data_IF_730078596102
#
_entry.id   IF_730078596102
#
_cell.length_a   1.000
_cell.length_b   1.000
_cell.length_c   1.000
_cell.angle_alpha   90.00
_cell.angle_beta   90.00
_cell.angle_gamma   90.00
#
_symmetry.space_group_name_H-M   'P 1'
#
loop_
_entity.id
_entity.type
_entity.pdbx_description
1 polymer ?
#
# COMPACT_ATOMS: atom_id res chain seq x y z
N UNK A 1 -12.41 5.35 3.35
CA UNK A 1 -10.72 5.68 3.22
C UNK A 1 -10.21 4.55 4.21
N UNK A 2 -9.11 3.71 3.91
CA UNK A 2 -8.47 3.30 5.72
C UNK A 2 -7.36 4.87 5.99
N UNK A 3 -7.19 5.45 5.10
CA UNK A 3 -6.42 6.53 5.27
C UNK A 3 -7.01 7.74 5.99
N UNK A 4 -7.89 7.81 4.93
CA UNK A 4 -8.53 9.34 5.84
C UNK A 4 -9.99 9.11 6.32
N UNK A 5 -10.19 7.94 6.50
CA UNK A 5 -11.06 7.56 7.52
C UNK A 5 -12.93 8.31 6.81
N UNK A 6 -12.92 8.30 5.34
CA UNK A 6 -13.73 8.82 5.39
C UNK A 6 -14.74 7.77 4.15
N UNK A 7 -15.53 8.31 3.90
CA UNK A 7 -16.79 8.14 3.02
C UNK A 7 -17.05 8.53 1.42
N UNK A 8 -16.40 7.92 0.05
CA UNK A 8 -16.37 8.79 -0.95
C UNK A 8 -17.49 8.21 -1.91
N UNK A 9 -18.02 8.42 -2.87
CA UNK A 9 -19.22 8.06 -4.24
C UNK A 9 -18.45 8.05 -5.23
N UNK A 10 -17.95 7.03 -6.25
CA UNK A 10 -17.18 7.34 -7.66
C UNK A 10 -18.14 7.09 -8.67
N UNK A 11 -18.01 8.20 -9.54
CA UNK A 11 -19.00 7.62 -10.59
C UNK A 11 -17.86 6.86 -11.78
N UNK A 12 -18.82 6.47 -13.03
CA UNK A 12 -18.05 5.64 -13.74
C UNK A 12 -17.93 4.58 -13.35
N UNK A 13 -18.31 3.47 -12.54
CA UNK A 13 -17.90 2.02 -12.07
C UNK A 13 -16.66 2.04 -11.27
N UNK A 14 -15.90 1.00 -11.68
CA UNK A 14 -14.36 0.96 -11.13
C UNK A 14 -13.27 1.42 -12.16
N UNK A 15 -13.62 1.87 -13.09
CA UNK A 15 -12.33 2.21 -13.55
C UNK A 15 -12.58 3.92 -13.34
N UNK A 16 -13.51 4.81 -13.05
CA UNK A 16 -14.09 5.99 -12.83
C UNK A 16 -13.41 6.24 -11.22
N UNK A 17 -14.23 4.85 -10.21
CA UNK A 17 -12.76 5.19 -8.91
C UNK A 17 -11.46 4.75 -8.59
N UNK A 18 -11.02 3.94 -9.67
CA UNK A 18 -9.50 4.31 -10.40
C UNK A 18 -8.67 5.23 -10.37
N UNK A 19 -9.63 5.89 -11.79
CA UNK A 19 -8.82 7.80 -11.93
C UNK A 19 -9.03 8.59 -10.85
N UNK A 20 -10.02 8.55 -10.20
CA UNK A 20 -10.54 9.58 -8.67
C UNK A 20 -9.31 9.12 -7.58
N UNK A 21 -8.92 8.08 -7.48
CA UNK A 21 -8.29 7.75 -6.57
C UNK A 21 -6.54 7.91 -6.69
N UNK A 22 -6.50 7.95 -8.02
CA UNK A 22 -4.81 8.24 -8.48
C UNK A 22 -5.09 9.97 -8.94
N UNK A 23 -5.95 10.55 -9.20
CA UNK A 23 -6.19 12.33 -8.99
C UNK A 23 -6.18 13.03 -7.39
N UNK A 24 -6.69 11.99 -6.41
CA UNK A 24 -6.86 12.67 -5.08
C UNK A 24 -5.21 12.06 -4.75
N UNK A 25 -4.44 10.99 -4.91
CA UNK A 25 -3.29 10.78 -4.51
C UNK A 25 -2.56 12.00 -5.30
N UNK A 26 -2.37 12.24 -6.53
CA UNK A 26 -1.31 12.90 -7.01
C UNK A 26 -2.08 14.60 -6.66
N UNK A 27 -2.88 15.31 -5.93
CA UNK A 27 -3.42 16.29 -5.10
C UNK A 27 -2.69 16.09 -4.15
N UNK A 28 -2.49 15.03 -2.99
CA UNK A 28 -1.86 14.93 -2.51
C UNK A 28 -0.23 14.89 -2.23
N UNK A 29 0.50 14.38 -3.37
CA UNK A 29 1.54 14.36 -3.42
C UNK A 29 2.12 15.84 -3.95
N UNK A 30 1.32 16.61 -4.65
CA UNK A 30 1.42 18.00 -5.02
C UNK A 30 1.57 18.99 -3.40
N UNK A 31 0.29 19.17 -3.14
CA UNK A 31 0.36 19.54 -1.83
C UNK A 31 1.61 19.31 -0.50
N UNK A 32 2.02 18.25 -0.59
CA UNK A 32 2.99 17.85 0.20
C UNK A 32 4.31 18.56 -0.21
N UNK A 33 4.67 18.62 -1.59
CA UNK A 33 5.50 19.17 -2.47
C UNK A 33 5.89 20.87 -2.14
N UNK A 34 4.16 21.45 -2.28
CA UNK A 34 3.97 22.92 -2.20
C UNK A 34 4.02 23.36 -0.59
N UNK A 35 3.83 22.23 0.37
CA UNK A 35 4.05 22.82 1.54
C UNK A 35 5.58 22.48 2.47
N UNK A 36 6.36 21.43 1.24
CA UNK A 36 7.79 21.79 1.61
C UNK A 36 8.58 23.44 0.84
N UNK A 37 8.19 23.61 0.17
CA UNK A 37 8.59 24.27 -0.53
C UNK A 37 8.48 25.81 0.14
N UNK A 38 7.09 25.89 0.73
CA UNK A 38 6.97 27.10 1.59
C UNK A 38 7.95 27.13 2.48
N UNK A 39 7.73 25.96 3.25
CA UNK A 39 8.65 25.28 4.37
C UNK A 39 10.13 26.05 4.23
N UNK A 40 10.48 25.53 3.10
CA UNK A 40 11.97 26.10 2.90
C UNK A 40 12.38 27.42 2.53
N UNK A 41 11.27 28.07 1.93
CA UNK A 41 11.14 29.79 1.54
C UNK A 41 10.76 30.43 2.90
N UNK A 42 10.19 30.00 4.09
CA UNK A 42 10.29 30.68 5.23
C UNK A 42 11.70 31.03 5.77
N UNK A 43 12.36 29.45 6.26
CA UNK A 43 13.48 29.32 6.80
C UNK A 43 14.39 30.00 5.58
N UNK A 44 14.15 30.09 4.92
CA UNK A 44 15.28 31.23 3.58
C UNK A 44 15.50 32.41 3.80
N UNK A 45 13.84 33.12 3.74
CA UNK A 45 13.34 34.20 3.99
C UNK A 45 13.81 34.49 5.57
N UNK A 46 13.81 34.09 6.50
CA UNK A 46 14.01 34.00 8.15
C UNK A 46 15.44 34.28 7.80
N UNK A 47 16.14 33.23 7.62
CA UNK A 47 17.70 33.37 7.71
C UNK A 47 18.35 34.54 6.86
N UNK A 48 18.29 34.35 5.78
CA UNK A 48 18.93 35.51 5.06
C UNK A 48 18.60 37.04 5.47
N UNK A 49 17.57 37.47 6.29
CA UNK A 49 16.78 38.26 6.25
C UNK A 49 17.84 38.78 7.49
N UNK A 50 18.13 37.88 8.76
CA UNK A 50 18.90 37.62 9.76
C UNK A 50 20.34 38.37 9.35
N UNK A 51 21.08 38.12 8.04
CA UNK A 51 22.10 38.93 7.48
C UNK A 51 22.42 40.33 7.14
N UNK A 52 20.94 40.89 6.82
CA UNK A 52 20.77 42.10 6.25
C UNK A 52 20.67 43.01 7.52
N UNK A 53 20.43 42.22 8.13
CA UNK A 53 19.87 43.07 9.85
C UNK A 53 21.65 42.84 10.46
N UNK A 54 22.56 41.63 10.54
CA UNK A 54 23.62 42.35 11.10
C UNK A 54 24.49 43.23 10.47
N UNK A 55 24.48 43.74 9.25
CA UNK A 55 24.96 45.06 8.19
C UNK A 55 24.26 46.30 8.50
N UNK A 56 23.22 45.69 9.51
CA UNK A 56 22.71 47.53 9.64
C UNK A 56 23.47 48.35 10.84
N UNK A 57 24.33 49.42 10.64
CA UNK A 57 25.37 50.23 11.38
C UNK A 57 24.34 50.41 12.59
N UNK A 58 24.43 49.96 14.05
CA UNK A 58 23.75 50.72 15.48
C UNK A 58 24.45 52.04 15.57
N UNK A 59 23.37 53.15 15.26
CA UNK A 59 23.22 54.66 15.73
C UNK A 59 24.77 54.98 15.78
N UNK A 60 25.07 55.35 14.38
CA UNK A 60 26.01 56.61 14.21
C UNK A 60 25.86 58.17 15.13
N UNK A 61 26.66 58.77 15.57
CA UNK A 61 26.43 60.09 16.18
C UNK A 61 25.09 61.23 15.19
N UNK A 62 24.38 61.73 15.88
CA UNK A 62 23.63 62.63 15.22
C UNK A 62 24.50 63.73 14.50
N UNK A 63 24.46 64.19 12.88
CA UNK A 63 24.92 65.13 12.42
C UNK A 63 23.81 65.82 12.25
N UNK A 64 23.85 67.75 13.12
CA UNK A 64 23.24 68.77 12.65
C UNK A 64 23.41 68.96 11.58
N UNK A 65 22.30 68.98 11.17
CA UNK A 65 22.03 70.25 9.91
C UNK A 65 19.89 70.62 9.53
N UNK A 66 19.70 71.72 9.71
CA UNK A 66 18.19 72.10 9.92
C UNK A 66 17.21 72.00 8.63
N UNK A 67 17.35 70.91 8.20
CA UNK A 67 16.48 70.39 6.91
C UNK A 67 16.04 69.04 7.48
N UNK A 68 14.59 68.96 7.65
CA UNK A 68 13.54 68.11 8.27
C UNK A 68 14.43 66.63 7.75
N UNK A 69 14.97 65.61 8.49
CA UNK A 69 15.68 64.70 8.28
C UNK A 69 15.05 63.53 7.26
N UNK A 70 15.19 63.95 5.84
CA UNK A 70 15.27 62.85 4.74
C UNK A 70 15.41 61.39 5.31
N UNK A 71 15.20 60.34 6.27
CA UNK A 71 15.46 59.19 6.44
C UNK A 71 15.22 58.54 5.37
N UNK A 72 16.13 58.20 4.05
CA UNK A 72 16.36 57.73 3.10
C UNK A 72 15.91 56.19 3.77
N UNK A 73 14.75 55.64 3.69
CA UNK A 73 14.61 53.99 4.08
C UNK A 73 15.31 52.99 3.50
N UNK A 74 16.35 52.91 4.62
CA UNK A 74 17.34 51.44 3.97
C UNK A 74 16.73 50.19 3.66
N UNK A 75 17.08 49.10 2.85
CA UNK A 75 16.45 48.17 2.58
C UNK A 75 16.16 47.04 3.81
N UNK A 76 16.94 47.24 4.87
CA UNK A 76 16.80 47.12 5.99
C UNK A 76 15.67 47.47 6.77
N UNK A 77 14.94 48.49 6.21
CA UNK A 77 13.58 49.11 7.24
C UNK A 77 12.80 47.87 7.05
N UNK A 78 11.76 47.74 7.38
CA UNK A 78 11.00 46.07 7.82
C UNK A 78 12.06 44.78 7.97
N UNK A 79 12.98 44.51 7.84
CA UNK A 79 13.62 43.39 8.23
C UNK A 79 12.94 42.54 9.55
N UNK A 80 12.98 42.74 10.27
CA UNK A 80 12.79 42.71 11.79
C UNK A 80 11.68 41.81 11.85
N UNK A 81 10.26 42.82 10.93
CA UNK A 81 9.05 42.57 10.39
C UNK A 81 8.87 41.07 9.51
N UNK A 82 9.82 41.24 8.98
CA UNK A 82 9.61 40.58 7.61
C UNK A 82 10.03 39.06 8.40
N UNK A 83 10.96 39.02 9.09
CA UNK A 83 11.91 38.12 10.41
C UNK A 83 10.70 37.14 10.82
N UNK A 84 9.99 38.40 11.33
CA UNK A 84 8.70 37.62 12.20
C UNK A 84 7.90 36.82 11.60
N UNK A 85 7.04 38.00 10.59
CA UNK A 85 6.37 37.10 9.85
C UNK A 85 6.56 35.92 9.44
N UNK A 86 7.94 35.78 8.98
CA UNK A 86 8.42 34.48 8.32
C UNK A 86 8.77 33.26 9.45
N UNK A 87 9.21 33.74 10.45
CA UNK A 87 9.07 32.67 11.66
C UNK A 87 7.75 32.31 12.14
N UNK A 88 6.87 32.99 12.25
CA UNK A 88 5.43 33.04 12.78
C UNK A 88 4.55 32.25 11.30
N UNK A 89 4.74 31.94 9.77
CA UNK A 89 4.16 31.29 9.24
C UNK A 89 5.18 29.85 9.28
N UNK A 90 6.30 29.89 9.57
CA UNK A 90 7.05 28.73 9.70
C UNK A 90 6.60 27.89 10.87
N UNK A 91 6.20 28.65 11.92
CA UNK A 91 5.49 28.22 12.80
C UNK A 91 3.96 27.17 13.02
N UNK A 92 3.53 28.03 11.93
CA UNK A 92 2.47 27.21 11.38
C UNK A 92 2.06 26.33 10.41
N UNK A 93 3.18 26.40 9.84
CA UNK A 93 3.41 25.26 8.49
C UNK A 93 4.11 23.96 9.38
N UNK A 94 4.89 24.10 10.62
CA UNK A 94 5.53 23.23 11.73
C UNK A 94 3.84 22.48 12.48
N UNK A 95 3.55 23.12 13.09
CA UNK A 95 2.57 22.92 13.63
C UNK A 95 1.48 22.04 12.95
N UNK A 96 0.76 22.33 11.34
CA UNK A 96 0.74 21.49 10.60
C UNK A 96 0.67 21.07 9.67
N UNK A 97 1.31 19.97 9.81
CA UNK A 97 1.95 19.31 8.40
C UNK A 97 1.36 18.75 7.65
N UNK A 98 1.65 19.18 6.27
CA UNK A 98 1.00 18.02 5.19
C UNK A 98 2.13 16.86 4.80
N UNK A 99 1.95 15.61 5.88
CA UNK A 99 2.27 14.69 5.25
C UNK A 99 2.65 13.86 4.03
N UNK A 100 3.72 13.67 3.44
CA UNK A 100 3.40 12.71 2.47
C UNK A 100 2.56 12.26 1.94
N UNK A 101 1.86 11.41 1.13
CA UNK A 101 1.12 9.66 0.73
C UNK A 101 2.09 8.73 1.32
N UNK A 102 0.47 8.39 1.97
CA UNK A 102 1.25 6.50 2.41
C UNK A 102 2.03 5.86 1.06
N UNK A 103 2.90 5.17 1.01
CA UNK A 103 2.67 3.90 0.27
C UNK A 103 2.08 3.11 -0.09
N UNK A 104 1.64 2.92 -1.36
CA UNK A 104 0.44 1.94 -1.76
C UNK A 104 1.37 0.40 -1.37
N UNK A 105 0.71 -0.38 -0.37
CA UNK A 105 1.04 -1.19 -0.34
C UNK A 105 0.79 -2.63 -1.75
N UNK A 106 2.25 -3.14 -1.65
CA UNK A 106 2.42 -4.16 -3.07
C UNK A 106 2.92 -5.16 -2.32
N UNK A 107 2.35 -6.35 -2.74
CA UNK A 107 2.01 -7.32 -2.43
C UNK A 107 3.43 -8.11 -3.01
N UNK A 108 3.91 -8.71 -2.26
CA UNK A 108 5.37 -9.33 -2.34
C UNK A 108 6.00 -10.67 -2.30
N UNK A 109 5.08 -11.18 -1.81
CA UNK A 109 5.12 -12.84 -1.43
C UNK A 109 5.63 -13.69 -3.06
N UNK A 110 6.41 -14.18 -3.07
CA UNK A 110 7.13 -14.68 -4.13
C UNK A 110 6.51 -16.28 -3.80
N UNK A 111 5.70 -17.22 -4.78
CA UNK A 111 5.62 -18.43 -4.94
C UNK A 111 6.70 -19.25 -5.40
N UNK A 112 7.46 -19.69 -4.99
CA UNK A 112 8.98 -20.78 -5.36
C UNK A 112 8.44 -22.05 -5.38
N UNK A 113 8.37 -22.38 -6.52
CA UNK A 113 8.29 -23.32 -6.97
C UNK A 113 9.88 -24.21 -6.98
N UNK A 114 9.63 -25.57 -6.69
CA UNK A 114 10.68 -26.57 -6.28
C UNK A 114 11.27 -26.56 -8.16
N UNK A 115 12.44 -25.82 -8.35
CA UNK A 115 13.30 -26.21 -9.62
C UNK A 115 12.97 -27.62 -10.21
N UNK A 116 12.16 -28.50 -10.96
CA UNK A 116 12.59 -29.66 -11.53
C UNK A 116 13.23 -29.58 -12.41
N UNK A 117 13.79 -30.71 -12.13
CA UNK A 117 15.30 -30.99 -13.34
C UNK A 117 14.77 -31.70 -14.65
N UNK A 118 13.42 -31.74 -15.12
CA UNK A 118 13.16 -31.86 -16.13
C UNK A 118 12.69 -30.47 -16.97
N UNK A 119 13.47 -29.87 -18.02
CA UNK A 119 12.99 -28.86 -18.53
C UNK A 119 11.43 -29.10 -19.17
N UNK A 120 10.59 -29.52 -19.03
CA UNK A 120 9.32 -29.80 -19.33
C UNK A 120 8.09 -29.53 -19.13
N UNK A 121 8.38 -29.11 -18.09
CA UNK A 121 7.52 -29.06 -16.22
C UNK A 121 6.74 -28.13 -16.84
N UNK A 122 5.50 -28.68 -16.98
CA UNK A 122 4.02 -27.85 -17.10
C UNK A 122 3.93 -27.91 -16.15
N UNK A 123 3.51 -26.34 -15.08
CA UNK A 123 2.63 -25.86 -13.83
C UNK A 123 1.32 -26.77 -13.51
N UNK A 124 0.50 -26.51 -14.37
CA UNK A 124 -0.79 -27.57 -14.61
C UNK A 124 -1.19 -27.81 -15.86
N UNK A 125 -1.58 -28.86 -16.22
CA UNK A 125 -2.20 -29.44 -17.99
C UNK A 125 -3.75 -29.97 -17.17
N UNK A 126 -4.35 -29.73 -18.45
CA UNK A 126 -5.78 -29.97 -18.54
C UNK A 126 -6.36 -30.28 -19.39
N UNK A 127 -6.92 -31.86 -19.98
CA UNK A 127 -7.19 -32.13 -20.95
C UNK A 127 -8.33 -32.94 -21.69
N UNK A 128 -8.95 -32.74 -22.58
CA UNK A 128 -10.50 -33.02 -22.72
C UNK A 128 -11.30 -33.45 -21.44
N UNK A 129 -11.01 -31.89 -20.57
CA UNK A 129 -12.01 -32.10 -18.81
C UNK A 129 -12.99 -32.20 -19.18
N UNK A 130 -14.08 -32.84 -18.09
CA UNK A 130 -15.50 -33.07 -18.29
C UNK A 130 -15.82 -33.20 -17.00
N UNK A 131 -16.74 -31.95 -16.13
CA UNK A 131 -17.46 -32.39 -15.52
C UNK A 131 -18.72 -31.91 -15.37
N UNK A 132 -19.79 -32.91 -15.63
CA UNK A 132 -21.07 -33.05 -16.31
C UNK A 132 -22.05 -32.01 -15.40
N UNK A 133 -22.52 -31.29 -16.57
CA UNK A 133 -23.82 -30.19 -16.01
C UNK A 133 -22.45 -29.11 -15.23
N UNK A 134 -21.48 -28.78 -15.50
CA UNK A 134 -20.97 -27.67 -14.66
C UNK A 134 -19.59 -27.18 -14.87
N UNK A 135 -18.72 -28.02 -15.99
CA UNK A 135 -17.44 -27.67 -16.81
C UNK A 135 -17.23 -28.31 -17.80
N UNK A 136 -16.90 -27.87 -19.12
CA UNK A 136 -16.03 -28.78 -20.45
C UNK A 136 -14.56 -27.59 -20.09
N UNK A 137 -13.35 -28.34 -20.61
CA UNK A 137 -12.07 -27.70 -20.53
C UNK A 137 -11.53 -28.71 -21.62
N UNK A 138 -11.45 -28.45 -22.92
CA UNK A 138 -11.21 -28.71 -24.03
C UNK A 138 -9.31 -29.17 -23.69
N UNK A 139 -8.54 -28.00 -23.64
CA UNK A 139 -7.12 -27.79 -23.56
C UNK A 139 -6.76 -26.59 -22.30
N UNK A 140 -6.11 -27.03 -21.50
CA UNK A 140 -5.34 -25.78 -20.59
C UNK A 140 -3.92 -26.04 -20.37
N UNK A 141 -2.84 -25.40 -20.52
CA UNK A 141 -1.97 -25.84 -20.22
C UNK A 141 -1.29 -23.71 -19.34
N UNK A 142 -0.81 -24.43 -18.27
CA UNK A 142 0.01 -23.26 -17.29
C UNK A 142 1.79 -23.67 -16.97
N UNK A 143 2.38 -22.75 -17.97
CA UNK A 143 3.56 -22.98 -17.17
C UNK A 143 4.25 -22.37 -15.85
N UNK A 144 4.92 -23.12 -15.54
CA UNK A 144 5.85 -22.07 -14.20
C UNK A 144 6.21 -20.38 -14.45
N UNK A 145 5.73 -19.78 -13.42
CA UNK A 145 5.31 -17.96 -14.02
C UNK A 145 4.24 -17.78 -14.24
N UNK A 146 3.59 -18.54 -14.92
CA UNK A 146 2.69 -18.03 -15.96
C UNK A 146 1.46 -17.46 -14.82
N UNK A 147 0.46 -16.24 -15.29
CA UNK A 147 -0.19 -16.39 -14.37
C UNK A 147 -1.79 -15.99 -15.06
N UNK A 148 -2.91 -16.88 -15.21
CA UNK A 148 -3.71 -17.16 -15.76
C UNK A 148 -5.25 -16.20 -14.64
N UNK A 149 -5.90 -15.20 -15.68
CA UNK A 149 -7.08 -14.85 -15.20
C UNK A 149 -8.20 -15.49 -15.66
N UNK A 150 -8.94 -15.77 -14.63
CA UNK A 150 -10.48 -16.63 -14.70
C UNK A 150 -11.47 -15.94 -15.34
N UNK A 151 -12.00 -15.40 -16.12
CA UNK A 151 -12.96 -14.38 -15.99
C UNK A 151 -14.53 -15.34 -16.85
N UNK A 152 -15.48 -15.01 -16.55
CA UNK A 152 -16.91 -15.27 -16.87
C UNK A 152 -18.08 -15.28 -16.11
N UNK A 153 -19.24 -15.40 -16.42
CA UNK A 153 -20.48 -15.39 -15.93
C UNK A 153 -20.64 -15.97 -14.81
N UNK A 154 -21.21 -15.94 -13.78
CA UNK A 154 -22.15 -17.05 -12.77
C UNK A 154 -22.18 -17.52 -13.38
N UNK A 155 -21.86 -19.52 -12.92
CA UNK A 155 -21.80 -20.24 -13.04
C UNK A 155 -21.64 -21.02 -13.80
N UNK A 156 -20.45 -20.43 -14.52
CA UNK A 156 -20.20 -20.74 -16.00
C UNK A 156 -18.69 -21.96 -15.71
N UNK A 157 -18.49 -22.51 -13.87
CA UNK A 157 -17.77 -23.41 -13.74
C UNK A 157 -16.39 -22.87 -13.43
N UNK A 158 -16.13 -21.65 -12.67
CA UNK A 158 -14.51 -21.34 -12.32
C UNK A 158 -14.50 -21.67 -11.24
N UNK A 159 -15.07 -21.89 -9.99
CA UNK A 159 -15.23 -22.57 -9.16
C UNK A 159 -14.60 -24.02 -8.93
N UNK A 160 -15.51 -24.58 -9.98
CA UNK A 160 -15.15 -25.73 -10.36
C UNK A 160 -14.13 -25.99 -11.37
N UNK A 161 -13.41 -25.10 -11.95
CA UNK A 161 -11.84 -25.36 -12.21
C UNK A 161 -11.03 -25.18 -11.24
N UNK A 162 -10.98 -24.19 -10.36
CA UNK A 162 -10.23 -24.33 -9.22
C UNK A 162 -10.43 -25.18 -8.50
N UNK A 163 -11.57 -25.77 -8.27
CA UNK A 163 -11.57 -26.97 -7.24
C UNK A 163 -10.90 -28.44 -7.98
N UNK A 164 -11.32 -29.09 -9.58
CA UNK A 164 -9.99 -29.39 -10.06
C UNK A 164 -8.90 -29.27 -9.76
N UNK A 165 -8.07 -27.83 -10.08
CA UNK A 165 -6.75 -28.11 -9.88
C UNK A 165 -5.98 -28.15 -8.30
N UNK A 166 -6.97 -27.63 -7.44
CA UNK A 166 -6.73 -27.93 -6.16
C UNK A 166 -6.66 -29.19 -5.51
N UNK A 167 -7.33 -30.01 -6.91
CA UNK A 167 -7.84 -31.49 -6.43
C UNK A 167 -8.10 -31.82 -5.55
N UNK A 168 -9.36 -30.84 -4.85
CA UNK A 168 -10.61 -31.06 -4.21
C UNK A 168 -11.70 -31.89 -5.14
N UNK A 169 -12.01 -31.81 -6.44
CA UNK A 169 -12.81 -32.52 -7.11
C UNK A 169 -11.98 -33.40 -8.32
N UNK A 170 -12.71 -34.65 -8.36
CA UNK A 170 -12.25 -35.37 -9.69
C UNK A 170 -13.12 -35.05 -10.87
N UNK A 171 -12.57 -35.03 -12.24
CA UNK A 171 -13.27 -35.18 -13.42
C UNK A 171 -14.24 -36.29 -13.85
N UNK A 172 -15.11 -36.26 -14.02
CA UNK A 172 -16.08 -37.33 -14.39
C UNK A 172 -15.45 -37.83 -16.09
N UNK A 173 -14.52 -36.81 -16.94
CA UNK A 173 -13.67 -37.54 -17.83
C UNK A 173 -12.03 -36.73 -18.08
N UNK A 174 -11.56 -37.13 -18.91
CA UNK A 174 -10.18 -36.61 -19.29
C UNK A 174 -9.11 -36.38 -18.53
N UNK A 175 -8.19 -35.77 -18.36
CA UNK A 175 -7.07 -35.73 -17.87
C UNK A 175 -6.57 -34.01 -17.46
N UNK A 176 -6.61 -34.23 -15.89
CA UNK A 176 -5.84 -33.31 -14.80
C UNK A 176 -4.61 -33.59 -13.96
N UNK A 177 -3.28 -32.58 -14.62
CA UNK A 177 -1.74 -33.16 -14.14
C UNK A 177 -1.74 -31.33 -13.34
N UNK A 178 -1.87 -31.63 -11.91
CA UNK A 178 -1.25 -30.63 -11.03
C UNK A 178 0.02 -30.91 -10.25
N UNK A 179 0.78 -29.73 -9.60
CA UNK A 179 1.76 -30.07 -8.82
C UNK A 179 1.04 -30.81 -7.48
N UNK A 180 1.88 -30.80 -6.54
CA UNK A 180 1.16 -31.54 -5.38
C UNK A 180 1.30 -30.66 -4.26
N UNK A 181 2.03 -29.34 -4.23
CA UNK A 181 1.95 -28.18 -3.27
C UNK A 181 0.81 -27.38 -4.36
N UNK A 182 -0.15 -27.05 -4.19
CA UNK A 182 -1.08 -26.01 -4.43
C UNK A 182 -1.48 -25.61 -3.23
N UNK A 183 -1.57 -23.90 -3.15
CA UNK A 183 -2.20 -22.87 -2.80
C UNK A 183 -3.99 -22.40 -2.87
N UNK A 184 -4.46 -22.63 -2.16
CA UNK A 184 -5.84 -22.65 -2.67
C UNK A 184 -6.26 -21.31 -1.93
N UNK A 185 -6.51 -20.18 -2.08
CA UNK A 185 -7.63 -19.21 -1.46
C UNK A 185 -9.14 -19.12 -1.68
N UNK A 186 -9.91 -19.60 -0.76
CA UNK A 186 -11.26 -19.59 -1.47
C UNK A 186 -12.00 -18.81 -1.09
N UNK A 187 -13.23 -18.53 -1.78
CA UNK A 187 -14.20 -17.36 -1.87
C UNK A 187 -14.77 -17.11 -0.68
N UNK A 188 -14.85 -17.97 0.14
CA UNK A 188 -16.01 -17.49 1.85
C UNK A 188 -14.56 -17.79 3.13
N UNK A 189 -14.57 -16.45 3.76
CA UNK A 189 -14.04 -16.46 4.81
C UNK A 189 -15.00 -17.19 5.96
N UNK A 190 -13.95 -17.48 6.70
CA UNK A 190 -14.52 -18.84 8.12
C UNK A 190 -15.47 -17.49 8.46
N UNK A 191 -16.66 -18.40 9.31
CA UNK A 191 -17.77 -17.37 10.30
C UNK A 191 -17.53 -16.78 11.61
N UNK A 192 -15.83 -17.89 11.91
CA UNK A 192 -15.13 -17.73 13.47
C UNK A 192 -14.69 -16.13 13.58
N UNK A 193 -14.09 -15.67 12.38
CA UNK A 193 -13.52 -14.21 12.72
C UNK A 193 -13.88 -13.24 13.14
N UNK A 194 -15.67 -13.11 13.23
CA UNK A 194 -15.94 -12.27 14.12
C UNK A 194 -15.70 -12.37 15.53
N UNK A 195 -15.42 -13.38 16.09
CA UNK A 195 -15.50 -13.46 17.51
C UNK A 195 -14.01 -13.52 17.94
N UNK A 196 -12.72 -13.54 17.12
CA UNK A 196 -11.41 -13.70 17.35
C UNK A 196 -10.91 -12.46 17.51
N UNK A 197 -10.43 -12.52 19.48
CA UNK A 197 -9.71 -11.56 19.86
C UNK A 197 -8.27 -10.90 19.58
N UNK A 198 -7.54 -12.28 18.91
CA UNK A 198 -6.01 -12.22 18.65
C UNK A 198 -6.05 -11.07 17.51
N UNK A 199 -4.73 -10.22 17.88
CA UNK A 199 -4.08 -9.59 16.97
C UNK A 199 -3.88 -10.00 15.61
N UNK A 200 -3.71 -9.26 14.68
CA UNK A 200 -2.83 -9.66 12.87
C UNK A 200 -1.96 -10.35 13.21
N UNK A 201 -1.10 -10.17 14.53
CA UNK A 201 0.49 -10.37 14.26
C UNK A 201 0.08 -11.89 14.71
N UNK A 202 -0.29 -11.76 15.81
CA UNK A 202 -0.72 -13.43 16.57
C UNK A 202 -1.91 -14.46 16.10
N UNK A 203 -2.60 -13.63 15.21
CA UNK A 203 -3.27 -15.06 14.24
C UNK A 203 -2.33 -15.34 12.84
N UNK A 204 -1.40 -14.59 12.39
CA UNK A 204 -0.19 -14.76 11.47
C UNK A 204 0.98 -15.60 11.88
N UNK A 205 0.99 -15.64 13.34
CA UNK A 205 2.05 -16.40 13.55
C UNK A 205 1.45 -17.80 14.26
N UNK A 206 0.13 -17.80 14.53
CA UNK A 206 -0.58 -18.57 14.70
C UNK A 206 -0.57 -20.52 13.89
N UNK A 207 0.10 -21.18 14.76
CA UNK A 207 0.59 -22.64 14.24
C UNK A 207 2.67 -22.36 14.14
N UNK A 208 2.76 -21.95 14.05
CA UNK A 208 4.43 -21.48 13.78
C UNK A 208 5.21 -21.56 14.19
N UNK A 209 6.34 -21.91 14.53
CA UNK A 209 7.57 -21.56 15.13
C UNK A 209 8.72 -20.04 15.12
N UNK A 210 9.05 -19.78 16.00
CA UNK A 210 9.61 -18.82 15.94
C UNK A 210 9.45 -17.54 16.66
N UNK A 211 10.16 -16.53 16.89
CA UNK A 211 10.05 -15.07 18.00
C UNK A 211 8.84 -13.99 17.14
N UNK A 212 8.49 -13.87 17.87
CA UNK A 212 6.88 -12.45 17.44
C UNK A 212 7.58 -11.69 16.19
N UNK A 213 8.82 -11.07 16.46
CA UNK A 213 9.89 -10.12 15.75
C UNK A 213 9.73 -10.88 14.28
N UNK A 214 10.57 -11.84 14.46
CA UNK A 214 10.48 -12.36 13.23
C UNK A 214 9.20 -12.63 12.67
N UNK A 215 8.08 -12.94 13.05
CA UNK A 215 7.25 -13.11 12.21
C UNK A 215 6.39 -11.73 11.70
N UNK A 216 6.90 -10.43 12.80
CA UNK A 216 6.00 -9.09 12.26
C UNK A 216 7.05 -8.80 11.25
N UNK A 217 8.43 -9.30 10.91
CA UNK A 217 9.23 -8.54 9.76
C UNK A 217 8.94 -9.84 8.35
N UNK A 218 8.84 -11.02 8.89
CA UNK A 218 8.01 -11.76 7.45
C UNK A 218 6.74 -11.15 7.37
N UNK A 219 5.92 -10.90 7.90
CA UNK A 219 4.48 -10.24 7.38
C UNK A 219 4.70 -9.13 7.00
N UNK A 220 5.36 -8.16 7.40
CA UNK A 220 5.35 -6.79 6.91
C UNK A 220 6.39 -6.67 5.14
N UNK A 221 7.15 -7.96 5.25
CA UNK A 221 7.93 -7.78 3.86
C UNK A 221 7.04 -8.36 2.71
N UNK A 222 5.87 -9.06 3.02
CA UNK A 222 5.51 -9.34 1.66
C UNK A 222 4.23 -8.03 1.88
N UNK A 223 4.43 -7.30 1.89
CA UNK A 223 3.79 -6.34 1.41
C UNK A 223 2.02 -5.65 1.38
N UNK A 224 1.61 -6.36 2.77
CA UNK A 224 0.12 -6.05 2.54
C UNK A 224 -0.33 -6.06 3.77
N UNK A 225 0.30 -5.43 4.98
CA UNK A 225 -0.20 -4.72 5.70
C UNK A 225 1.06 -3.67 6.24
N UNK A 226 0.85 -2.65 6.54
CA UNK A 226 2.07 -1.57 7.60
C UNK A 226 1.83 -2.45 8.83
N UNK A 227 2.89 -1.74 9.73
CA UNK A 227 3.20 -1.48 11.31
C UNK A 227 2.06 -1.58 11.66
N UNK A 228 1.44 -0.33 11.72
CA UNK A 228 0.11 0.01 12.80
C UNK A 228 -0.82 -1.06 12.44
N UNK A 229 -0.84 -2.16 11.86
CA UNK A 229 -2.52 -2.87 11.68
C UNK A 229 -2.09 -4.52 12.44
N UNK A 230 -0.74 -4.22 12.67
CA UNK A 230 -0.38 -5.95 13.12
C UNK A 230 -0.80 -5.75 14.74
N UNK A 231 -1.04 -4.96 15.48
CA UNK A 231 -1.53 -5.19 17.17
C UNK A 231 -3.44 -4.85 16.30
N UNK A 232 -3.38 -4.78 15.49
CA UNK A 232 -5.48 -4.55 15.16
C UNK A 232 -6.37 -6.20 15.48
N UNK A 233 -6.61 -5.98 15.93
CA UNK A 233 -7.44 -7.70 16.22
C UNK A 233 -8.62 -8.05 15.26
N UNK A 234 -8.20 -9.22 15.05
CA UNK A 234 -9.27 -10.07 13.56
C UNK A 234 -10.52 -8.88 13.65
N UNK A 235 -11.19 -9.47 15.04
CA UNK A 235 -13.05 -9.22 14.42
C UNK A 235 -12.50 -7.45 13.97
N UNK A 236 -12.10 -6.96 13.87
CA UNK A 236 -11.63 -5.04 13.62
C UNK A 236 -11.16 -5.10 12.32
N UNK A 237 -10.80 -6.34 11.69
CA UNK A 237 -10.41 -6.27 10.33
C UNK A 237 -11.00 -6.19 9.24
N UNK A 238 -10.94 -5.12 8.25
CA UNK A 238 -11.89 -5.65 7.20
C UNK A 238 -12.29 -6.54 6.66
N UNK A 239 -13.15 -7.22 5.70
CA UNK A 239 -13.22 -8.58 5.21
C UNK A 239 -11.93 -8.45 3.95
N UNK A 240 -11.40 -7.19 2.98
CA UNK A 240 -10.47 -6.98 2.87
C UNK A 240 -8.79 -7.22 3.48
N UNK A 241 -8.68 -6.92 4.73
CA UNK A 241 -7.99 -7.59 5.48
C UNK A 241 -7.35 -8.57 5.87
N UNK A 242 -8.66 -9.88 6.24
CA UNK A 242 -8.64 -11.00 6.48
C UNK A 242 -8.43 -11.37 5.44
N UNK A 243 -8.90 -11.25 4.39
CA UNK A 243 -8.53 -11.79 3.15
C UNK A 243 -6.86 -11.47 2.76
N UNK A 244 -6.23 -10.56 3.42
CA UNK A 244 -4.70 -10.51 2.97
C UNK A 244 -3.81 -11.29 4.04
N UNK A 245 -4.70 -11.40 5.20
CA UNK A 245 -4.58 -12.40 6.05
C UNK A 245 -4.21 -13.84 5.96
N UNK A 246 -5.38 -14.55 5.29
CA UNK A 246 -5.60 -15.80 4.48
C UNK A 246 -4.35 -15.99 3.59
N UNK A 247 -4.35 -14.95 2.70
CA UNK A 247 -2.97 -14.74 1.81
C UNK A 247 -2.14 -15.05 2.11
N UNK A 248 -1.69 -14.28 3.51
CA UNK A 248 -0.21 -14.31 4.04
C UNK A 248 0.01 -15.37 4.80
N UNK A 249 -0.41 -16.45 5.44
CA UNK A 249 -0.42 -17.59 5.82
C UNK A 249 -0.18 -18.42 4.89
N UNK A 250 -1.43 -18.24 3.40
CA UNK A 250 -1.33 -19.28 2.45
C UNK A 250 -0.01 -19.30 1.91
N UNK A 251 0.75 -18.11 1.82
CA UNK A 251 2.49 -17.73 1.17
C UNK A 251 3.26 -18.10 1.87
N UNK A 252 3.27 -18.09 3.10
CA UNK A 252 4.18 -18.43 4.03
C UNK A 252 4.27 -19.70 4.66
N UNK A 253 3.07 -20.72 4.32
CA UNK A 253 3.01 -22.01 5.11
C UNK A 253 4.37 -22.99 4.61
N UNK A 254 5.01 -22.64 3.58
CA UNK A 254 5.81 -23.32 3.05
C UNK A 254 5.76 -23.06 1.47
N UNK A 255 6.87 -24.18 0.60
CA UNK A 255 6.85 -23.79 -0.90
C UNK A 255 5.87 -24.24 -1.63
N UNK A 256 4.90 -23.11 -2.37
CA UNK A 256 4.00 -23.65 -3.15
C UNK A 256 4.20 -23.86 -4.57
N UNK A 257 3.76 -24.77 -5.39
CA UNK A 257 4.00 -24.77 -7.10
C UNK A 257 2.41 -23.96 -7.81
N UNK A 258 1.66 -24.22 -7.15
CA UNK A 258 0.90 -23.50 -7.76
C UNK A 258 -0.07 -22.73 -7.02
N UNK A 259 -0.73 -21.44 -6.67
CA UNK A 259 -1.54 -20.19 -6.28
C UNK A 259 -2.93 -20.47 -7.04
N UNK A 260 -3.60 -20.70 -6.66
CA UNK A 260 -5.14 -20.33 -6.88
C UNK A 260 -6.15 -19.51 -5.88
N UNK A 261 -6.54 -18.36 -6.55
CA UNK A 261 -7.12 -16.93 -5.50
C UNK A 261 -8.50 -16.54 -5.72
#
# INVERSE_FOLDING_TARGET
DHDQRTVRRYGNGYAGFLAAKAAARARWVWDHEQWRNEVARQEHLADSSIGLLAEIPRKGPWAFSGAGAFRARSRAHGAQSRIRNARERLQRLTEHPVPPPPQPLRFTGRVEGTPTAEETSTAAHLEDVLVKGRLQVPSLKLAPGDRLLVTGPNGVGKSTLLQLLAGELTPDAGIVRRPRRVGFLRQQSAPDDAFDARTLLAAFAADKAGQPDEHADALLALGLFHAADLAVPIRNLSVGQRRKLELARLVTAGPLDLLLL
#
